data_IF_887517177401
#
_entry.id   IF_887517177401
#
_cell.length_a   1.000
_cell.length_b   1.000
_cell.length_c   1.000
_cell.angle_alpha   90.00
_cell.angle_beta   90.00
_cell.angle_gamma   90.00
#
_symmetry.space_group_name_H-M   'P 1'
#
loop_
_entity.id
_entity.type
_entity.pdbx_description
1 polymer ?
#
# COMPACT_ATOMS: atom_id res chain seq x y z
N UNK A 1 -21.51 12.08 23.17
CA UNK A 1 -20.91 11.23 22.03
C UNK A 1 -20.05 10.25 22.86
N UNK A 2 -19.50 9.45 22.36
CA UNK A 2 -18.39 8.26 22.78
C UNK A 2 -18.44 8.11 21.26
N UNK A 3 -16.80 8.40 20.64
CA UNK A 3 -16.20 8.03 20.18
C UNK A 3 -15.47 7.10 19.85
N UNK A 4 -15.64 5.93 18.63
CA UNK A 4 -14.97 4.15 19.07
C UNK A 4 -13.66 4.40 18.08
N UNK A 5 -13.71 5.98 17.35
CA UNK A 5 -12.21 6.34 16.76
C UNK A 5 -12.19 7.57 16.70
N UNK A 6 -11.00 8.40 17.07
CA UNK A 6 -10.94 9.74 16.98
C UNK A 6 -9.00 10.04 16.54
N UNK A 7 -9.33 10.21 15.41
CA UNK A 7 -7.48 11.18 14.50
C UNK A 7 -7.64 12.12 14.29
N UNK A 8 -6.66 13.40 14.96
CA UNK A 8 -6.80 14.52 14.24
C UNK A 8 -5.14 14.89 13.83
N UNK A 9 -5.19 15.55 13.13
CA UNK A 9 -3.82 15.91 12.62
C UNK A 9 -3.76 17.60 11.83
N UNK A 10 -2.78 18.44 12.21
CA UNK A 10 -2.34 19.73 11.29
C UNK A 10 -2.03 19.27 10.03
N UNK A 11 -1.61 18.32 9.90
CA UNK A 11 -0.72 17.91 8.44
C UNK A 11 -2.32 17.98 7.29
N UNK A 12 -3.11 18.45 7.24
CA UNK A 12 -4.57 18.29 6.64
C UNK A 12 -4.55 18.51 5.15
N UNK A 13 -3.50 19.46 4.81
CA UNK A 13 -2.91 19.69 3.25
C UNK A 13 -2.23 18.57 2.34
N UNK A 14 -1.48 17.73 3.31
CA UNK A 14 -0.61 16.54 3.29
C UNK A 14 -1.86 15.29 2.28
N UNK A 15 -3.14 15.45 3.87
CA UNK A 15 -3.91 14.24 3.46
C UNK A 15 -4.92 15.16 2.40
N UNK A 16 -5.16 15.82 1.72
CA UNK A 16 -5.70 15.96 0.38
C UNK A 16 -4.79 15.93 -0.39
N UNK A 17 -4.00 16.03 -0.41
CA UNK A 17 -2.68 15.32 -1.44
C UNK A 17 -2.73 14.48 -1.73
N UNK A 18 -2.46 12.90 -1.15
CA UNK A 18 -2.63 11.85 -0.86
C UNK A 18 -3.79 11.15 -1.24
N UNK A 19 -4.96 11.63 -1.04
CA UNK A 19 -6.38 11.20 -1.20
C UNK A 19 -6.51 11.91 -3.27
N UNK A 20 -6.17 12.87 -3.30
CA UNK A 20 -6.25 13.15 -4.96
C UNK A 20 -5.96 12.06 -5.93
N UNK A 21 -4.77 11.68 -5.05
CA UNK A 21 -3.34 11.11 -5.66
C UNK A 21 -4.29 9.59 -5.98
N UNK A 22 -4.86 9.08 -4.53
CA UNK A 22 -5.28 7.60 -4.42
C UNK A 22 -6.66 7.86 -5.21
N UNK A 23 -7.28 9.11 -5.31
CA UNK A 23 -8.83 9.03 -6.13
C UNK A 23 -8.42 9.10 -7.75
N UNK A 24 -7.40 9.10 -8.16
CA UNK A 24 -7.19 8.90 -9.90
C UNK A 24 -6.90 7.54 -9.67
N UNK A 25 -6.76 7.03 -8.92
CA UNK A 25 -6.32 4.79 -9.16
C UNK A 25 -7.51 4.36 -8.85
N UNK A 26 -8.47 4.83 -7.36
CA UNK A 26 -9.24 3.78 -6.99
C UNK A 26 -10.17 4.57 -7.45
N UNK A 27 -11.90 4.17 -6.75
CA UNK A 27 -13.07 5.19 -6.95
C UNK A 27 -13.31 4.87 -5.19
N UNK A 28 -13.04 3.58 -4.45
CA UNK A 28 -13.65 3.18 -3.17
C UNK A 28 -12.38 2.06 -2.64
N UNK A 29 -12.15 2.31 -1.37
CA UNK A 29 -11.25 1.39 -0.36
C UNK A 29 -11.25 1.65 1.03
N UNK A 30 -10.96 0.18 1.40
CA UNK A 30 -11.15 -0.12 3.16
C UNK A 30 -9.71 0.73 3.19
N UNK A 31 -10.25 1.41 4.86
CA UNK A 31 -9.18 2.01 5.43
C UNK A 31 -8.92 0.84 6.81
N UNK A 32 -8.28 0.18 6.85
CA UNK A 32 -7.74 -0.03 8.43
C UNK A 32 -7.42 0.61 9.54
N UNK A 33 -7.67 0.50 10.42
CA UNK A 33 -7.50 1.33 11.67
C UNK A 33 -7.39 0.29 12.74
N UNK A 34 -5.88 0.57 13.02
CA UNK A 34 -5.60 -0.21 14.44
C UNK A 34 -4.88 0.24 15.90
N UNK A 35 -5.41 0.04 16.58
CA UNK A 35 -4.68 0.66 18.11
C UNK A 35 -3.25 0.79 18.11
N UNK A 36 -2.91 2.44 18.91
CA UNK A 36 -1.70 2.61 19.44
C UNK A 36 -0.70 1.66 19.09
N UNK A 37 -0.75 0.67 20.16
CA UNK A 37 0.23 -0.68 20.23
C UNK A 37 -0.35 -1.42 19.99
N UNK A 38 0.20 -2.13 18.60
CA UNK A 38 -0.06 -3.97 18.53
C UNK A 38 0.85 -4.50 19.10
N UNK A 39 0.75 -5.40 19.91
CA UNK A 39 1.62 -6.63 20.24
C UNK A 39 1.42 -7.50 19.13
N UNK A 40 3.36 -8.26 19.03
CA UNK A 40 3.94 -8.94 18.02
C UNK A 40 3.37 -10.53 18.86
N UNK A 41 2.81 -10.99 18.32
CA UNK A 41 2.17 -12.71 18.34
C UNK A 41 1.24 -13.26 18.31
N UNK A 42 0.16 -12.38 18.11
CA UNK A 42 -1.23 -12.67 18.06
C UNK A 42 -1.62 -12.49 16.45
N UNK A 43 -1.24 -13.76 15.88
CA UNK A 43 -1.93 -13.74 14.65
C UNK A 43 -3.79 -13.73 14.86
N UNK A 44 -3.97 -13.00 13.80
CA UNK A 44 -5.72 -12.98 13.62
C UNK A 44 -6.31 -14.08 13.52
N UNK A 45 -6.84 -14.49 14.82
CA UNK A 45 -7.78 -15.45 14.58
C UNK A 45 -9.47 -14.79 13.89
N UNK A 46 -9.62 -14.96 12.98
CA UNK A 46 -10.52 -14.77 12.57
C UNK A 46 -11.04 -16.10 11.89
N UNK A 47 -11.40 -17.20 12.64
CA UNK A 47 -12.45 -18.43 12.31
C UNK A 47 -13.89 -18.01 13.24
N UNK A 48 -14.50 -17.60 11.84
CA UNK A 48 -16.08 -17.61 11.58
C UNK A 48 -16.55 -18.70 11.88
N UNK A 49 -16.89 -19.23 13.08
CA UNK A 49 -17.34 -20.54 13.47
C UNK A 49 -18.56 -20.43 12.92
N UNK A 50 -18.84 -20.73 11.53
CA UNK A 50 -19.96 -21.19 10.78
C UNK A 50 -20.58 -22.98 11.84
N UNK A 51 -21.68 -23.07 12.10
CA UNK A 51 -22.53 -23.64 12.64
C UNK A 51 -22.98 -24.82 11.71
N UNK A 52 -22.51 -26.04 11.61
CA UNK A 52 -23.01 -27.21 11.24
C UNK A 52 -24.85 -27.22 10.95
N UNK A 53 -25.23 -26.99 9.79
CA UNK A 53 -26.71 -28.41 9.29
C UNK A 53 -26.47 -29.00 8.27
N UNK A 54 -26.28 -30.32 8.44
CA UNK A 54 -26.18 -31.57 7.38
C UNK A 54 -27.24 -31.16 6.64
N UNK A 55 -27.26 -31.18 5.28
CA UNK A 55 -28.23 -31.77 4.61
C UNK A 55 -27.50 -32.59 3.34
N UNK A 56 -27.68 -33.91 3.45
CA UNK A 56 -27.26 -34.95 2.66
C UNK A 56 -28.05 -34.76 1.26
N UNK A 57 -27.28 -34.89 -0.19
CA UNK A 57 -28.17 -35.34 -1.43
C UNK A 57 -27.29 -35.95 -2.10
N UNK A 58 -27.00 -37.09 -2.66
CA UNK A 58 -25.94 -37.65 -3.40
C UNK A 58 -27.03 -37.37 -5.08
N UNK A 59 -26.26 -36.90 -6.18
CA UNK A 59 -26.10 -37.45 -7.62
C UNK A 59 -25.25 -37.68 -8.45
N UNK A 60 -24.86 -38.95 -8.75
CA UNK A 60 -23.53 -38.89 -9.85
C UNK A 60 -24.25 -38.32 -11.55
N UNK A 61 -23.81 -38.09 -12.29
CA UNK A 61 -23.03 -38.64 -13.86
C UNK A 61 -22.46 -37.83 -14.34
N UNK A 62 -21.27 -38.36 -15.13
CA UNK A 62 -21.17 -38.67 -16.25
C UNK A 62 -20.21 -37.52 -17.43
N UNK A 63 -19.41 -37.45 -17.78
CA UNK A 63 -18.39 -37.44 -18.93
C UNK A 63 -18.94 -36.24 -19.78
N UNK A 64 -18.09 -35.68 -20.84
CA UNK A 64 -17.27 -35.44 -21.69
C UNK A 64 -16.42 -34.53 -21.75
N UNK A 65 -15.25 -35.17 -22.66
CA UNK A 65 -14.06 -34.57 -23.12
C UNK A 65 -14.00 -33.33 -24.22
N UNK A 66 -13.78 -32.49 -24.12
CA UNK A 66 -13.32 -31.30 -24.87
C UNK A 66 -11.88 -30.90 -25.06
N UNK A 67 -11.01 -31.18 -25.48
CA UNK A 67 -9.77 -30.68 -26.04
C UNK A 67 -9.88 -29.18 -26.82
N UNK A 68 -9.12 -28.14 -26.38
CA UNK A 68 -8.96 -27.21 -27.13
C UNK A 68 -7.82 -26.18 -26.31
N UNK A 69 -6.46 -26.19 -26.72
CA UNK A 69 -5.23 -25.25 -26.74
C UNK A 69 -5.72 -23.75 -26.78
N UNK A 70 -5.79 -23.19 -26.36
CA UNK A 70 -4.83 -21.74 -26.29
C UNK A 70 -3.72 -21.10 -25.23
N UNK A 71 -2.97 -21.14 -25.94
CA UNK A 71 -1.29 -20.48 -25.21
C UNK A 71 -2.42 -18.86 -25.28
N UNK A 72 -1.91 -17.98 -24.04
CA UNK A 72 -1.46 -16.75 -23.66
C UNK A 72 -2.30 -16.33 -21.98
N UNK A 73 -1.65 -16.53 -21.25
CA UNK A 73 -1.95 -15.09 -20.17
C UNK A 73 -0.88 -15.33 -18.86
N UNK A 74 0.62 -15.32 -19.12
CA UNK A 74 1.64 -15.42 -17.74
C UNK A 74 1.63 -14.08 -16.88
N UNK A 75 1.00 -13.16 -17.27
CA UNK A 75 1.37 -11.74 -16.81
C UNK A 75 0.29 -11.48 -15.37
N UNK A 76 -0.92 -12.27 -15.34
CA UNK A 76 -1.94 -12.02 -14.43
C UNK A 76 -1.72 -12.89 -13.48
N UNK A 77 -0.83 -13.61 -13.33
CA UNK A 77 -0.51 -14.34 -12.25
C UNK A 77 -0.26 -14.32 -10.82
N UNK A 78 1.09 -13.19 -11.05
CA UNK A 78 1.93 -12.54 -9.84
C UNK A 78 0.93 -12.48 -8.64
N UNK A 79 -0.47 -11.88 -8.86
CA UNK A 79 -1.15 -11.02 -7.85
C UNK A 79 -2.00 -12.40 -7.45
N UNK A 80 -2.70 -13.17 -8.24
CA UNK A 80 -3.89 -14.06 -8.47
C UNK A 80 -3.29 -15.68 -7.86
N UNK A 81 -2.32 -15.98 -7.46
CA UNK A 81 -1.81 -17.29 -6.91
C UNK A 81 -1.36 -17.15 -5.90
N UNK A 82 -1.98 -18.03 -4.72
CA UNK A 82 -1.56 -19.08 -3.98
C UNK A 82 -2.81 -18.76 -2.77
N UNK A 83 -4.35 -19.45 -3.47
CA UNK A 83 -4.91 -19.97 -2.47
C UNK A 83 -4.93 -21.93 -2.76
N UNK A 84 -4.93 -23.00 -1.73
CA UNK A 84 -4.92 -24.01 -1.41
C UNK A 84 -3.72 -24.80 -1.01
N UNK A 85 -3.64 -25.56 -0.25
CA UNK A 85 -3.37 -26.59 0.82
C UNK A 85 -2.35 -26.34 0.85
N UNK A 86 -1.82 -26.75 2.58
CA UNK A 86 -1.09 -28.17 2.60
C UNK A 86 -1.40 -28.64 3.99
N UNK A 87 -2.29 -29.45 4.16
CA UNK A 87 -2.51 -30.57 5.31
C UNK A 87 -1.04 -31.88 4.73
N UNK A 88 -0.68 -32.24 5.74
CA UNK A 88 -0.03 -33.71 5.97
C UNK A 88 0.55 -34.06 6.76
N UNK A 89 0.87 -34.13 8.16
CA UNK A 89 1.40 -35.23 9.36
C UNK A 89 2.56 -35.29 9.11
N UNK A 90 3.81 -35.42 9.50
CA UNK A 90 4.63 -36.53 10.08
C UNK A 90 4.70 -37.08 11.42
N UNK A 91 4.97 -37.55 12.16
CA UNK A 91 5.56 -37.87 13.27
C UNK A 91 6.64 -38.46 13.70
N UNK A 92 7.67 -38.02 14.26
CA UNK A 92 8.86 -39.20 15.06
C UNK A 92 9.10 -39.04 16.05
N UNK A 93 8.81 -40.01 17.39
CA UNK A 93 9.30 -39.49 18.72
C UNK A 93 10.84 -39.56 18.41
N UNK A 94 11.14 -39.46 20.08
CA UNK A 94 12.25 -39.79 20.72
C UNK A 94 12.39 -38.96 21.72
N UNK A 95 12.47 -39.83 22.79
CA UNK A 95 12.83 -38.97 24.32
C UNK A 95 14.43 -39.95 24.61
N UNK A 96 14.70 -39.57 26.19
CA UNK A 96 15.08 -38.53 26.93
C UNK A 96 16.75 -38.74 27.65
N UNK A 97 17.37 -37.58 27.90
CA UNK A 97 17.93 -37.63 28.87
C UNK A 97 18.44 -36.44 30.13
N UNK A 98 18.36 -36.88 31.42
CA UNK A 98 18.49 -36.15 32.01
C UNK A 98 19.62 -35.38 32.91
N UNK A 99 19.46 -34.01 33.72
CA UNK A 99 20.21 -33.70 34.64
C UNK A 99 20.80 -32.46 34.17
N UNK A 100 20.97 -31.06 34.71
CA UNK A 100 21.28 -30.12 36.07
C UNK A 100 20.73 -29.20 35.91
N UNK A 101 20.19 -29.09 37.45
CA UNK A 101 19.47 -27.96 38.47
C UNK A 101 20.50 -26.79 37.99
N UNK A 102 19.77 -25.30 38.16
CA UNK A 102 20.16 -24.15 37.93
C UNK A 102 18.92 -22.95 37.85
N UNK A 103 18.78 -22.50 38.69
CA UNK A 103 17.27 -21.52 38.64
C UNK A 103 18.00 -20.50 38.00
N UNK A 104 17.62 -20.77 36.55
CA UNK A 104 17.32 -19.52 35.51
C UNK A 104 16.50 -17.91 35.69
N UNK A 105 17.01 -16.90 36.07
CA UNK A 105 16.23 -15.50 36.27
C UNK A 105 15.28 -15.37 35.04
N UNK A 106 13.72 -15.81 35.45
CA UNK A 106 13.29 -15.22 34.03
C UNK A 106 13.29 -14.18 34.03
N UNK A 107 13.74 -13.36 32.89
CA UNK A 107 14.42 -12.48 31.89
C UNK A 107 12.76 -12.54 31.44
N UNK A 108 11.37 -11.73 31.68
CA UNK A 108 10.54 -11.36 30.70
C UNK A 108 11.10 -10.46 29.31
N UNK A 109 10.41 -11.54 28.52
CA UNK A 109 10.47 -11.21 27.06
C UNK A 109 9.49 -10.29 27.05
N UNK A 110 10.28 -8.89 27.21
CA UNK A 110 9.68 -7.45 26.45
C UNK A 110 9.10 -8.36 25.37
N UNK A 111 7.74 -8.45 24.78
CA UNK A 111 7.29 -8.26 23.55
C UNK A 111 7.27 -6.92 23.09
N UNK A 112 7.78 -6.96 21.71
CA UNK A 112 7.62 -5.81 21.00
C UNK A 112 6.58 -5.56 20.40
N UNK A 113 6.01 -3.86 20.68
CA UNK A 113 5.01 -3.32 20.52
C UNK A 113 5.20 -2.64 19.05
N UNK A 114 4.43 -3.04 18.09
CA UNK A 114 4.58 -2.22 16.61
C UNK A 114 3.56 -1.09 16.77
N UNK A 115 4.06 -0.09 16.43
CA UNK A 115 2.70 0.96 16.18
C UNK A 115 2.08 0.85 15.34
N UNK A 116 0.69 0.80 15.56
CA UNK A 116 -0.48 0.70 15.01
C UNK A 116 -0.95 1.91 13.51
N UNK A 117 -1.81 2.43 13.89
CA UNK A 117 -2.16 3.87 13.00
C UNK A 117 -3.63 3.46 11.64
N UNK A 118 -3.29 3.52 10.49
CA UNK A 118 -4.24 3.71 9.49
C UNK A 118 -3.40 3.06 8.45
N UNK A 119 -3.98 2.24 7.90
CA UNK A 119 -3.59 1.17 6.63
C UNK A 119 -4.48 1.01 5.31
N UNK A 120 -4.26 1.71 4.19
CA UNK A 120 -4.75 1.51 2.78
C UNK A 120 -4.09 0.41 2.22
N UNK A 121 -4.73 -0.78 1.58
CA UNK A 121 -4.19 -1.68 0.58
C UNK A 121 -4.96 -2.39 -0.24
N UNK A 122 -5.20 -1.85 -1.24
CA UNK A 122 -5.97 -1.35 -2.53
C UNK A 122 -5.43 -1.75 -3.76
N UNK A 123 -6.16 -2.62 -4.76
CA UNK A 123 -5.93 -2.91 -6.13
C UNK A 123 -6.86 -2.49 -7.36
N UNK A 124 -6.18 -1.98 -7.54
CA UNK A 124 -7.09 -0.86 -9.08
C UNK A 124 -7.76 -2.08 -9.69
N UNK A 125 -8.75 -1.66 -10.30
CA UNK A 125 -9.66 -2.14 -11.04
C UNK A 125 -9.54 -2.99 -11.99
N UNK A 126 -8.50 -2.54 -12.92
CA UNK A 126 -6.65 -3.57 -14.14
C UNK A 126 -6.57 -4.35 -13.26
N UNK A 127 -6.34 -4.14 -12.21
CA UNK A 127 -5.34 -5.41 -11.53
C UNK A 127 -4.09 -4.91 -11.49
N UNK A 128 -3.36 -3.73 -12.22
CA UNK A 128 -2.36 -3.35 -12.29
C UNK A 128 -1.40 -2.85 -11.41
N UNK A 129 -2.24 -2.05 -10.61
CA UNK A 129 -1.79 -1.09 -9.54
C UNK A 129 -2.03 -1.53 -8.11
N UNK A 130 -1.24 -1.73 -7.03
CA UNK A 130 -1.77 -2.17 -5.68
C UNK A 130 -1.00 -0.53 -5.21
N UNK A 131 -2.35 -0.07 -4.29
CA UNK A 131 -1.65 1.01 -3.70
C UNK A 131 -1.78 0.79 -1.95
N UNK A 132 -0.77 1.01 -1.63
CA UNK A 132 -0.31 0.83 -0.22
C UNK A 132 -0.33 2.05 0.53
N UNK A 133 -1.03 2.24 1.74
CA UNK A 133 -0.26 3.85 2.22
C UNK A 133 -0.61 3.17 3.64
N UNK A 134 0.21 3.74 4.38
CA UNK A 134 0.75 3.95 6.03
C UNK A 134 0.60 4.86 6.72
N UNK A 135 -0.50 5.14 7.69
CA UNK A 135 -0.09 6.37 8.53
C UNK A 135 0.50 5.93 10.25
N UNK A 136 1.06 6.48 10.65
CA UNK A 136 1.40 5.73 11.81
C UNK A 136 0.45 7.07 13.02
N UNK A 137 0.30 5.73 13.88
CA UNK A 137 -0.73 6.31 15.44
C UNK A 137 0.15 7.68 15.65
N UNK A 138 1.74 7.51 16.27
CA UNK A 138 2.09 8.32 16.87
C UNK A 138 2.57 9.39 15.95
N UNK A 139 2.11 10.03 15.13
CA UNK A 139 2.08 10.61 13.96
C UNK A 139 0.83 11.91 14.14
N UNK A 140 0.14 11.47 14.52
CA UNK A 140 -1.29 12.18 14.49
C UNK A 140 -1.13 13.23 15.87
N UNK A 141 -1.40 14.50 15.80
CA UNK A 141 -1.91 15.42 17.00
C UNK A 141 -2.87 14.56 17.98
N UNK A 142 -3.58 13.62 17.44
CA UNK A 142 -4.58 12.85 18.37
C UNK A 142 -4.69 11.90 17.51
N UNK A 143 -4.60 11.07 18.22
CA UNK A 143 -4.85 9.23 18.04
C UNK A 143 -5.76 8.33 19.08
N UNK A 144 -6.75 8.18 19.21
CA UNK A 144 -7.67 7.10 20.04
C UNK A 144 -8.76 5.97 19.11
N UNK A 145 -8.09 4.84 19.38
CA UNK A 145 -8.67 3.44 19.32
C UNK A 145 -9.77 3.28 20.58
N UNK A 146 -10.70 3.20 20.32
CA UNK A 146 -11.59 2.49 21.43
C UNK A 146 -12.53 1.70 20.39
N UNK A 147 -12.12 1.04 19.82
CA UNK A 147 -13.00 0.03 19.03
C UNK A 147 -12.46 -1.42 19.91
N UNK A 148 -13.92 -2.31 19.78
CA UNK A 148 -13.70 -4.02 20.70
C UNK A 148 -12.68 -4.82 20.34
N UNK A 149 -12.72 -4.40 18.75
CA UNK A 149 -11.70 -5.66 18.21
C UNK A 149 -10.48 -4.84 17.73
N UNK A 150 -9.31 -5.87 17.50
CA UNK A 150 -7.83 -5.44 16.84
C UNK A 150 -8.09 -4.68 16.01
N UNK A 151 -8.86 -4.14 14.58
CA UNK A 151 -9.00 -4.04 13.00
C UNK A 151 -10.51 -3.44 13.47
N UNK A 152 -10.62 -2.40 12.78
CA UNK A 152 -11.52 -1.32 12.55
C UNK A 152 -11.45 -1.16 10.78
N UNK A 153 -12.07 -1.46 10.15
CA UNK A 153 -12.44 -1.49 8.27
C UNK A 153 -12.91 -0.30 8.45
N UNK A 154 -12.58 0.60 7.73
CA UNK A 154 -14.08 1.53 7.13
C UNK A 154 -13.84 1.49 5.51
N UNK A 155 -14.81 1.44 5.05
CA UNK A 155 -15.24 1.43 3.43
C UNK A 155 -15.41 2.97 2.93
N UNK A 156 -14.58 3.20 2.32
CA UNK A 156 -14.80 4.74 2.09
C UNK A 156 -14.88 4.94 0.31
N UNK A 157 -15.68 5.99 0.12
CA UNK A 157 -15.66 6.36 -1.68
C UNK A 157 -14.53 7.58 -1.53
N UNK A 158 -13.64 7.11 -1.91
CA UNK A 158 -12.73 8.22 -2.16
C UNK A 158 -12.84 9.72 -2.71
N UNK A 159 -13.29 9.51 -3.68
CA UNK A 159 -13.99 11.01 -4.40
C UNK A 159 -15.30 11.78 -3.66
N UNK A 160 -16.00 10.99 -2.74
CA UNK A 160 -16.78 11.67 -1.74
C UNK A 160 -15.42 12.42 -0.65
N UNK A 161 -14.67 11.26 -0.30
CA UNK A 161 -13.80 12.22 1.10
C UNK A 161 -12.74 13.03 0.73
N UNK A 162 -12.50 13.19 -1.03
CA UNK A 162 -12.10 14.30 -1.42
C UNK A 162 -12.25 15.65 -1.90
N UNK A 163 -13.96 15.06 -2.32
CA UNK A 163 -15.11 16.78 -2.13
C UNK A 163 -14.96 17.59 -0.93
N UNK A 164 -14.95 16.33 0.12
CA UNK A 164 -15.27 17.16 1.41
C UNK A 164 -13.70 17.95 1.97
N UNK A 165 -12.46 17.15 1.54
CA UNK A 165 -11.24 18.05 1.93
C UNK A 165 -11.11 18.87 0.66
N UNK A 166 -11.45 19.18 -0.06
CA UNK A 166 -11.40 20.49 -1.33
C UNK A 166 -12.22 21.53 -0.69
N UNK A 167 -12.82 21.39 0.70
CA UNK A 167 -13.53 22.50 1.16
C UNK A 167 -12.57 23.26 2.21
N UNK A 168 -11.05 22.54 2.73
CA UNK A 168 -9.97 23.07 3.43
C UNK A 168 -9.58 24.10 2.72
N UNK A 169 -9.09 25.21 3.44
CA UNK A 169 -7.58 25.62 3.53
C UNK A 169 -6.59 26.10 4.30
N UNK A 170 -5.57 26.32 4.02
CA UNK A 170 -4.37 26.09 4.14
C UNK A 170 -3.79 25.73 5.68
N UNK A 171 -4.61 26.35 6.67
CA UNK A 171 -4.19 26.55 7.77
C UNK A 171 -5.16 25.37 8.90
N UNK A 172 -6.13 24.93 7.91
CA UNK A 172 -7.20 24.03 8.90
C UNK A 172 -6.53 23.15 9.10
N UNK A 173 -6.92 22.45 10.88
CA UNK A 173 -6.72 21.24 11.17
C UNK A 173 -7.75 19.85 10.56
N UNK A 174 -7.43 18.89 10.45
CA UNK A 174 -8.43 17.57 10.09
C UNK A 174 -8.95 17.10 11.51
N UNK A 175 -10.37 16.32 11.68
CA UNK A 175 -10.21 14.99 12.10
C UNK A 175 -11.08 14.50 11.58
N UNK A 176 -11.11 13.12 12.26
CA UNK A 176 -11.92 11.69 11.56
C UNK A 176 -12.55 11.23 12.88
N UNK A 177 -13.68 11.01 12.61
CA UNK A 177 -14.53 10.49 14.24
C UNK A 177 -15.20 8.88 13.22
N UNK A 178 -15.71 8.45 14.85
CA UNK A 178 -16.59 7.36 14.12
C UNK A 178 -17.55 7.06 15.69
N UNK A 179 -18.95 7.57 15.35
CA UNK A 179 -19.32 7.34 16.91
C UNK A 179 -19.69 6.42 17.02
N UNK A 180 -19.71 5.54 18.07
CA UNK A 180 -20.34 4.30 19.19
C UNK A 180 -21.47 3.98 18.66
N UNK A 181 -22.90 5.51 18.69
CA UNK A 181 -24.26 5.35 17.65
C UNK A 181 -24.24 4.84 16.47
N UNK A 182 -23.33 5.10 15.53
CA UNK A 182 -23.95 5.51 14.04
C UNK A 182 -22.25 4.88 13.22
N UNK A 183 -21.88 4.06 13.66
CA UNK A 183 -20.81 3.22 13.09
C UNK A 183 -20.29 3.05 11.78
N UNK A 184 -21.64 3.54 10.84
CA UNK A 184 -21.73 3.23 9.24
C UNK A 184 -21.47 4.78 8.78
N UNK A 185 -21.11 5.36 9.86
CA UNK A 185 -20.50 6.76 9.37
C UNK A 185 -19.19 7.55 9.41
N UNK A 186 -18.36 8.00 8.93
CA UNK A 186 -17.02 8.91 9.31
C UNK A 186 -17.40 10.24 8.96
N UNK A 187 -16.88 10.78 9.84
CA UNK A 187 -17.34 12.24 10.24
C UNK A 187 -16.14 12.92 10.31
N UNK A 188 -15.84 13.81 9.20
CA UNK A 188 -14.54 14.60 9.06
C UNK A 188 -15.13 15.95 9.27
N UNK A 189 -14.03 16.56 10.08
CA UNK A 189 -14.00 17.74 10.39
C UNK A 189 -12.94 18.33 10.58
N UNK A 190 -13.22 19.82 9.35
CA UNK A 190 -12.34 20.94 9.15
C UNK A 190 -12.45 21.97 10.46
N UNK A 191 -11.57 22.19 11.04
CA UNK A 191 -11.27 23.99 11.80
C UNK A 191 -10.27 24.65 11.45
N UNK A 192 -10.75 25.88 11.31
CA UNK A 192 -9.85 26.76 10.97
C UNK A 192 -9.83 27.91 12.35
N UNK A 193 -8.84 28.08 12.66
CA UNK A 193 -8.56 28.68 14.26
C UNK A 193 -8.55 30.44 13.79
N UNK A 194 -7.75 30.22 12.72
CA UNK A 194 -8.22 31.89 12.20
C UNK A 194 -9.15 32.51 12.05
N UNK A 195 -9.67 31.61 10.93
CA UNK A 195 -11.18 31.93 10.64
C UNK A 195 -12.41 32.09 11.45
N UNK A 196 -12.17 31.10 12.64
CA UNK A 196 -12.77 30.26 13.16
C UNK A 196 -14.19 29.59 12.98
N UNK A 197 -13.62 29.11 11.94
CA UNK A 197 -14.62 28.46 11.08
C UNK A 197 -14.55 26.60 11.40
N UNK A 198 -15.78 26.46 11.29
CA UNK A 198 -15.45 24.83 11.77
C UNK A 198 -17.03 24.43 10.37
N UNK A 199 -16.20 23.61 9.60
CA UNK A 199 -17.13 22.52 8.91
C UNK A 199 -17.62 20.71 9.40
N UNK A 200 -18.42 20.30 9.14
CA UNK A 200 -18.63 19.02 9.65
C UNK A 200 -19.18 18.19 8.59
N UNK A 201 -18.77 16.95 7.72
CA UNK A 201 -19.17 16.12 7.00
C UNK A 201 -19.14 14.70 7.35
N UNK A 202 -20.61 14.38 7.38
CA UNK A 202 -20.64 13.20 7.32
C UNK A 202 -21.26 12.13 6.58
N UNK A 203 -20.03 11.24 6.56
CA UNK A 203 -20.08 10.09 5.19
C UNK A 203 -20.58 9.19 5.41
N UNK A 204 -21.40 8.34 4.50
CA UNK A 204 -21.54 7.50 4.36
C UNK A 204 -21.21 6.45 4.28
N UNK A 205 -20.70 4.83 5.23
CA UNK A 205 -19.42 4.37 4.94
C UNK A 205 -20.19 3.12 3.94
N UNK A 206 -18.94 2.50 3.08
CA UNK A 206 -19.56 1.04 1.90
C UNK A 206 -18.92 -0.01 2.62
N UNK A 207 -19.92 -1.40 2.40
CA UNK A 207 -19.60 -2.08 2.40
C UNK A 207 -18.74 -2.69 1.36
N UNK A 208 -16.99 -2.92 1.24
CA UNK A 208 -15.94 -3.43 0.54
C UNK A 208 -16.00 -4.73 1.00
N UNK A 209 -15.77 -5.46 -0.16
CA UNK A 209 -15.16 -6.78 0.51
C UNK A 209 -13.39 -6.82 0.79
N UNK A 210 -13.50 -7.32 1.60
CA UNK A 210 -11.90 -7.31 1.67
C UNK A 210 -10.88 -8.49 0.84
N UNK A 211 -10.32 -8.04 0.39
CA UNK A 211 -9.32 -8.47 -0.95
C UNK A 211 -8.22 -9.08 0.07
N UNK A 212 -7.38 -10.07 0.55
CA UNK A 212 -5.75 -10.33 1.11
C UNK A 212 -5.22 -10.50 0.07
N UNK A 213 -4.25 -9.61 0.03
CA UNK A 213 -2.85 -9.71 -0.95
C UNK A 213 -1.79 -9.98 -0.27
N UNK A 214 -1.75 -11.01 -0.38
CA UNK A 214 0.07 -11.79 -0.01
C UNK A 214 0.85 -10.81 -0.27
N UNK A 215 2.02 -10.02 0.39
CA UNK A 215 3.03 -9.18 -0.55
C UNK A 215 4.08 -9.92 -0.01
N UNK A 216 4.67 -11.23 -0.62
CA UNK A 216 6.10 -11.67 -0.06
C UNK A 216 7.00 -10.58 -0.32
N UNK A 217 8.05 -10.66 0.81
CA UNK A 217 9.19 -9.78 0.92
C UNK A 217 10.22 -10.21 -0.45
N UNK A 218 10.53 -9.03 -1.04
CA UNK A 218 11.45 -9.23 -1.92
C UNK A 218 12.44 -8.34 -2.02
N UNK A 219 13.48 -8.43 -2.10
CA UNK A 219 14.92 -8.10 -1.95
C UNK A 219 14.87 -7.42 -3.31
N UNK A 220 15.28 -5.94 -3.61
CA UNK A 220 15.37 -4.93 -4.47
C UNK A 220 16.97 -5.21 -4.40
N UNK A 221 17.90 -4.98 -5.70
CA UNK A 221 19.07 -4.79 -6.13
C UNK A 221 19.49 -3.35 -6.03
N UNK A 222 18.73 -2.26 -6.13
CA UNK A 222 19.03 -0.99 -5.63
C UNK A 222 17.28 -0.11 -5.00
N UNK A 223 18.24 0.30 -4.11
CA UNK A 223 16.99 1.43 -3.89
C UNK A 223 17.37 2.94 -4.18
N UNK A 224 16.54 3.64 -5.13
CA UNK A 224 16.96 5.07 -5.85
C UNK A 224 16.10 5.71 -5.57
N UNK A 225 16.58 6.80 -4.87
CA UNK A 225 16.36 7.95 -4.07
C UNK A 225 16.38 9.10 -5.27
N UNK A 226 15.52 10.25 -5.68
CA UNK A 226 15.92 11.50 -6.11
C UNK A 226 14.76 12.82 -5.72
N UNK A 227 15.08 13.61 -5.84
CA UNK A 227 14.25 15.04 -6.35
C UNK A 227 12.74 14.34 -7.13
N UNK A 228 11.91 14.24 -5.67
CA UNK A 228 10.21 14.55 -6.35
C UNK A 228 9.74 15.51 -7.51
N UNK A 229 10.22 16.48 -7.45
CA UNK A 229 10.01 17.41 -8.88
C UNK A 229 10.70 17.29 -9.92
N UNK A 230 12.45 16.43 -9.91
CA UNK A 230 13.31 16.09 -10.80
C UNK A 230 12.25 14.62 -11.32
N UNK A 231 11.63 13.47 -10.90
CA UNK A 231 10.82 12.71 -11.32
C UNK A 231 9.40 13.22 -11.66
N UNK A 232 8.91 13.90 -11.57
CA UNK A 232 8.03 14.57 -12.00
C UNK A 232 8.08 15.08 -13.32
N UNK A 233 9.33 15.91 -13.55
CA UNK A 233 9.49 16.83 -14.49
C UNK A 233 9.62 15.54 -16.11
N UNK A 234 10.79 14.50 -15.17
CA UNK A 234 11.35 13.69 -16.16
C UNK A 234 10.10 12.68 -16.97
N UNK A 235 9.14 12.02 -15.82
CA UNK A 235 7.66 11.48 -16.67
C UNK A 235 6.98 12.52 -17.46
N UNK A 236 6.98 13.54 -17.32
CA UNK A 236 6.03 14.55 -17.92
C UNK A 236 6.77 14.87 -19.12
N UNK A 237 7.86 15.19 -19.45
CA UNK A 237 8.79 15.27 -20.40
C UNK A 237 8.44 14.55 -21.41
N UNK A 238 9.18 12.92 -20.96
CA UNK A 238 8.20 11.71 -21.92
C UNK A 238 7.40 11.65 -21.97
N UNK A 239 6.16 12.09 -21.81
CA UNK A 239 4.24 11.76 -21.99
C UNK A 239 4.37 12.75 -23.15
N UNK A 240 4.98 13.53 -23.84
CA UNK A 240 4.90 13.87 -25.06
C UNK A 240 5.26 13.41 -25.74
N UNK A 241 5.78 12.25 -26.07
CA UNK A 241 6.68 12.03 -26.74
C UNK A 241 6.47 10.01 -26.83
N UNK A 242 6.02 9.48 -25.60
CA UNK A 242 5.92 7.69 -25.58
C UNK A 242 4.56 7.26 -24.66
N UNK A 243 3.63 6.35 -24.67
CA UNK A 243 3.23 6.15 -23.53
C UNK A 243 3.68 4.81 -22.77
N UNK A 244 4.67 4.06 -22.92
CA UNK A 244 5.84 3.61 -22.33
C UNK A 244 6.58 4.28 -22.06
N UNK A 245 7.59 3.32 -20.54
CA UNK A 245 8.44 4.20 -20.45
C UNK A 245 9.33 2.73 -19.73
N UNK A 246 10.49 2.75 -20.22
CA UNK A 246 11.60 1.96 -19.99
C UNK A 246 12.36 2.52 -18.88
N UNK A 247 12.42 2.25 -17.48
CA UNK A 247 12.94 3.05 -16.29
C UNK A 247 14.15 1.43 -16.30
N UNK A 248 15.61 1.98 -16.60
CA UNK A 248 17.00 0.77 -16.45
C UNK A 248 17.52 1.76 -15.34
N UNK A 249 18.19 0.99 -14.55
CA UNK A 249 19.54 1.33 -13.54
C UNK A 249 20.37 0.65 -13.22
N UNK A 250 21.65 0.97 -13.23
CA UNK A 250 23.05 0.38 -13.03
C UNK A 250 23.34 0.99 -11.48
N UNK A 251 24.18 0.65 -11.03
CA UNK A 251 24.78 1.10 -10.10
C UNK A 251 25.64 2.90 -9.62
N UNK A 252 25.27 3.43 -10.95
CA UNK A 252 25.79 5.05 -10.93
C UNK A 252 24.77 5.63 -11.38
N UNK A 253 24.04 4.88 -12.74
CA UNK A 253 22.98 6.00 -13.62
C UNK A 253 21.61 5.53 -13.21
N UNK A 254 20.69 6.74 -13.48
CA UNK A 254 19.33 5.96 -14.10
C UNK A 254 18.69 6.71 -15.51
N UNK A 255 18.65 5.85 -15.81
CA UNK A 255 17.88 5.75 -17.70
C UNK A 255 16.36 6.12 -17.43
N UNK A 256 15.64 6.82 -18.32
CA UNK A 256 14.28 6.98 -19.07
C UNK A 256 14.30 6.54 -20.17
N UNK A 257 13.96 5.56 -20.95
CA UNK A 257 13.86 5.69 -22.32
C UNK A 257 12.43 5.55 -23.15
N UNK A 258 11.90 5.77 -23.85
CA UNK A 258 10.61 5.40 -24.57
C UNK A 258 10.67 5.52 -26.20
N UNK A 259 9.43 4.38 -27.20
CA UNK A 259 9.84 5.32 -28.49
C UNK A 259 8.20 5.62 -28.54
N UNK A 260 8.49 6.50 -29.08
CA UNK A 260 6.88 6.81 -29.90
C UNK A 260 6.98 7.96 -31.09
N UNK A 261 6.45 8.57 -31.40
CA UNK A 261 6.06 8.87 -33.08
C UNK A 261 7.37 9.83 -33.66
N UNK A 262 7.54 10.65 -32.54
CA UNK A 262 9.09 11.37 -32.64
C UNK A 262 10.05 10.88 -32.78
N UNK A 263 10.25 9.65 -32.85
CA UNK A 263 11.44 8.54 -32.47
C UNK A 263 11.90 7.94 -30.95
N UNK A 264 13.01 7.90 -30.84
CA UNK A 264 13.68 7.32 -29.50
C UNK A 264 13.63 8.64 -28.67
N UNK A 265 13.37 8.29 -27.36
CA UNK A 265 14.01 9.41 -26.23
C UNK A 265 14.41 8.63 -25.24
N UNK A 266 15.61 9.16 -24.82
CA UNK A 266 16.45 8.80 -23.70
C UNK A 266 16.89 9.50 -22.66
N UNK A 267 16.89 9.83 -21.54
CA UNK A 267 17.26 10.67 -20.57
C UNK A 267 18.51 9.95 -19.63
N UNK A 268 19.47 10.30 -19.51
CA UNK A 268 20.29 9.62 -18.56
C UNK A 268 20.84 10.87 -17.50
N UNK A 269 20.32 10.05 -16.38
CA UNK A 269 20.51 10.91 -14.89
C UNK A 269 21.89 9.51 -14.42
N UNK A 270 22.69 10.94 -13.74
CA UNK A 270 23.78 10.52 -12.96
C UNK A 270 23.55 10.59 -11.41
N UNK A 271 24.27 9.86 -10.10
CA UNK A 271 24.50 10.84 -9.29
C UNK A 271 25.02 11.85 -8.98
N UNK A 272 24.56 12.93 -8.38
CA UNK A 272 24.81 14.09 -7.79
C UNK A 272 24.84 14.53 -6.49
N UNK A 273 25.38 15.39 -5.82
CA UNK A 273 25.06 15.53 -4.04
C UNK A 273 23.53 16.39 -4.06
N UNK A 274 22.71 15.92 -3.62
CA UNK A 274 21.79 16.56 -3.53
C UNK A 274 20.48 15.97 -4.45
N UNK A 275 20.34 15.59 -5.59
CA UNK A 275 20.24 14.53 -6.62
C UNK A 275 19.85 13.43 -6.80
N UNK A 276 19.95 12.75 -7.94
CA UNK A 276 20.12 11.18 -7.74
C UNK A 276 20.89 10.33 -6.99
N UNK A 277 20.72 9.47 -6.09
CA UNK A 277 21.49 8.56 -5.20
C UNK A 277 21.04 7.50 -5.23
N UNK A 278 22.05 6.47 -5.38
CA UNK A 278 21.61 4.87 -5.73
C UNK A 278 22.51 4.11 -4.89
N UNK A 279 21.87 3.60 -4.19
CA UNK A 279 21.85 2.42 -3.09
C UNK A 279 21.97 1.25 -3.43
N UNK A 280 23.12 0.12 -3.45
CA UNK A 280 22.93 -0.99 -3.73
C UNK A 280 22.91 -1.59 -2.57
N UNK A 281 21.51 -2.92 -2.71
CA UNK A 281 21.30 -3.30 -1.63
C UNK A 281 21.97 -5.09 -1.86
N UNK A 282 22.69 -4.73 -2.74
CA UNK A 282 23.70 -6.72 -3.05
C UNK A 282 24.59 -6.23 -3.48
N UNK A 283 25.72 -7.67 -3.01
CA UNK A 283 27.17 -7.68 -3.22
C UNK A 283 27.06 -7.12 -5.16
N UNK A 284 26.31 -7.42 -5.58
CA UNK A 284 26.63 -7.60 -6.87
C UNK A 284 26.53 -6.09 -7.82
N UNK A 285 27.52 -5.33 -7.97
CA UNK A 285 27.64 -3.67 -8.19
C UNK A 285 27.06 -3.67 -9.75
N UNK A 286 27.25 -4.81 -10.53
CA UNK A 286 27.31 -4.75 -11.52
C UNK A 286 26.37 -4.51 -12.43
N UNK A 287 25.12 -5.20 -11.42
CA UNK A 287 23.74 -5.75 -11.90
C UNK A 287 23.26 -4.52 -12.76
N UNK A 288 22.22 -4.78 -13.85
CA UNK A 288 21.42 -3.43 -14.80
C UNK A 288 19.88 -4.64 -14.32
N UNK A 289 19.69 -3.37 -14.12
CA UNK A 289 18.16 -3.50 -13.37
C UNK A 289 17.04 -2.75 -14.20
N UNK A 290 16.07 -3.46 -15.18
CA UNK A 290 15.36 -2.48 -16.02
C UNK A 290 13.80 -2.91 -16.16
N UNK A 291 12.97 -2.36 -16.63
CA UNK A 291 11.54 -2.73 -16.76
C UNK A 291 10.36 -1.26 -17.65
N UNK A 292 9.43 -2.19 -17.71
CA UNK A 292 8.53 -1.21 -19.01
C UNK A 292 7.75 -1.10 -18.33
N UNK A 293 7.02 0.19 -18.38
CA UNK A 293 6.04 0.72 -17.48
C UNK A 293 5.23 1.51 -18.51
N UNK A 294 3.87 1.22 -18.06
CA UNK A 294 3.14 2.79 -18.95
C UNK A 294 2.63 3.81 -18.40
N UNK A 295 3.48 4.80 -18.70
CA UNK A 295 3.87 5.90 -18.14
C UNK A 295 2.85 6.79 -17.81
N UNK A 296 0.85 6.62 -18.39
CA UNK A 296 0.41 7.50 -17.59
C UNK A 296 -0.03 7.12 -16.32
N UNK A 297 0.67 6.53 -16.06
CA UNK A 297 0.28 5.69 -14.42
C UNK A 297 1.34 6.25 -13.59
N UNK A 298 2.60 6.29 -13.89
CA UNK A 298 3.28 7.11 -13.29
C UNK A 298 3.18 8.71 -13.04
N UNK A 299 2.92 9.32 -14.44
CA UNK A 299 2.55 10.08 -14.01
C UNK A 299 1.13 10.62 -12.66
N UNK A 300 0.25 9.53 -12.82
CA UNK A 300 -0.74 9.86 -11.62
C UNK A 300 -0.19 9.85 -10.44
N UNK A 301 1.18 8.70 -10.16
CA UNK A 301 1.75 9.22 -9.22
C UNK A 301 3.03 10.45 -8.77
N UNK A 302 3.00 10.62 -9.68
CA UNK A 302 3.64 12.22 -9.88
C UNK A 302 2.58 13.45 -9.05
N UNK A 303 1.04 13.03 -8.97
CA UNK A 303 0.41 14.01 -8.15
C UNK A 303 0.93 13.92 -6.70
N UNK A 304 1.71 12.76 -5.88
CA UNK A 304 2.23 13.23 -4.88
C UNK A 304 3.80 14.05 -4.58
N UNK A 305 4.04 14.52 -5.84
CA UNK A 305 4.95 15.51 -5.99
C UNK A 305 5.44 16.47 -4.70
N UNK A 306 4.41 17.24 -4.22
CA UNK A 306 4.09 17.74 -2.94
C UNK A 306 4.08 17.40 -1.61
N UNK A 307 3.84 16.00 -1.36
CA UNK A 307 3.99 15.66 -0.30
C UNK A 307 5.70 15.77 0.58
N UNK A 308 6.09 15.28 -0.29
CA UNK A 308 7.87 15.16 0.17
C UNK A 308 8.97 15.91 -1.01
N UNK A 309 10.07 16.40 -0.90
CA UNK A 309 11.07 16.61 -1.46
C UNK A 309 11.95 15.26 -2.21
N UNK A 310 11.33 14.34 -1.72
CA UNK A 310 12.43 13.20 -2.32
C UNK A 310 11.61 11.96 -2.61
N UNK A 311 11.56 11.31 -3.77
CA UNK A 311 11.09 9.76 -4.34
C UNK A 311 11.97 8.54 -4.11
N UNK A 312 11.51 7.63 -3.65
CA UNK A 312 12.24 6.38 -3.76
C UNK A 312 11.66 5.39 -4.75
N UNK A 313 12.60 5.19 -5.34
CA UNK A 313 12.18 4.02 -6.23
C UNK A 313 12.81 2.60 -6.35
N UNK A 314 11.85 1.83 -6.55
CA UNK A 314 12.25 0.29 -5.88
C UNK A 314 12.33 -0.60 -7.24
N UNK A 315 13.22 -1.11 -8.16
CA UNK A 315 13.47 -1.88 -9.28
C UNK A 315 14.05 -3.17 -9.33
N UNK A 316 13.58 -3.72 -10.29
CA UNK A 316 13.81 -5.53 -9.73
C UNK A 316 13.03 -5.86 -11.88
N UNK A 317 14.52 -6.89 -12.41
CA UNK A 317 13.74 -7.36 -13.44
C UNK A 317 12.71 -8.28 -13.29
N UNK A 318 11.87 -8.02 -14.10
CA UNK A 318 10.25 -8.85 -14.44
C UNK A 318 9.41 -8.46 -12.87
N UNK A 319 9.38 -7.57 -12.33
CA UNK A 319 8.88 -7.35 -10.88
C UNK A 319 8.41 -6.04 -11.07
N UNK A 320 7.11 -5.22 -10.68
CA UNK A 320 6.68 -4.27 -10.38
C UNK A 320 7.65 -3.73 -9.59
N UNK A 321 7.41 -2.16 -10.30
CA UNK A 321 7.94 -1.02 -9.88
C UNK A 321 7.23 -0.55 -8.67
N UNK A 322 8.47 -0.36 -7.69
CA UNK A 322 7.51 0.85 -6.08
C UNK A 322 8.14 1.73 -6.05
N UNK A 323 7.30 3.18 -6.30
CA UNK A 323 7.53 4.17 -5.83
C UNK A 323 6.76 4.94 -4.90
N UNK A 324 7.62 5.06 -4.09
CA UNK A 324 7.41 5.08 -2.32
C UNK A 324 8.04 7.05 -2.26
N UNK A 325 6.61 7.33 -1.55
CA UNK A 325 6.37 8.79 -1.13
C UNK A 325 6.21 8.90 0.29
N UNK A 326 6.93 10.01 1.19
CA UNK A 326 6.40 10.27 2.44
C UNK A 326 5.33 10.94 2.15
N UNK A 327 4.09 10.82 3.21
CA UNK A 327 3.09 11.50 3.83
C UNK A 327 2.92 12.77 4.58
N UNK A 328 4.35 13.66 4.25
CA UNK A 328 4.86 14.56 5.41
C UNK A 328 5.11 13.31 6.19
N UNK A 329 5.16 14.25 7.48
CA UNK A 329 5.16 13.25 8.76
C UNK A 329 4.58 12.51 9.29
N UNK A 330 3.15 11.79 8.63
CA UNK A 330 2.14 11.16 9.02
C UNK A 330 2.44 9.61 8.78
N UNK A 331 3.56 9.30 7.77
CA UNK A 331 3.80 8.13 7.18
C UNK A 331 3.77 7.92 5.88
N UNK A 332 3.95 6.65 5.15
CA UNK A 332 4.24 7.20 3.83
C UNK A 332 3.30 6.22 2.59
N UNK A 333 3.31 6.45 1.51
CA UNK A 333 2.15 5.46 0.17
C UNK A 333 3.79 5.09 -0.45
N UNK A 334 3.22 3.30 -0.88
CA UNK A 334 3.87 2.85 -1.86
C UNK A 334 3.01 2.40 -2.55
N UNK A 335 3.45 2.84 -4.35
CA UNK A 335 2.33 2.38 -5.52
C UNK A 335 3.07 2.02 -6.46
N UNK A 336 2.81 0.55 -6.13
CA UNK A 336 3.30 -0.90 -7.08
C UNK A 336 2.39 -0.83 -8.48
N UNK A 337 3.71 -0.84 -9.49
CA UNK A 337 2.94 -0.95 -10.80
C UNK A 337 3.22 -2.22 -11.46
N UNK A 338 2.60 -2.72 -12.33
CA UNK A 338 3.04 -3.95 -12.54
C UNK A 338 3.74 -3.85 -14.03
N UNK A 339 5.12 -4.20 -14.90
CA UNK A 339 5.51 -4.55 -15.87
C UNK A 339 4.37 -4.42 -16.90
N UNK A 340 4.83 -3.69 -17.83
CA UNK A 340 4.12 -3.96 -19.36
C UNK A 340 4.68 -4.99 -20.31
N UNK A 341 4.15 -5.54 -20.93
CA UNK A 341 4.85 -6.27 -22.00
C UNK A 341 5.35 -5.49 -22.95
N UNK A 342 6.72 -6.19 -23.42
CA UNK A 342 6.94 -5.54 -24.96
C UNK A 342 6.52 -5.78 -25.90
N UNK A 343 6.09 -4.35 -26.92
CA UNK A 343 5.11 -5.18 -27.62
C UNK A 343 5.80 -5.91 -29.04
#
# INVERSE_FOLDING_TARGET
>A
MVYILELKTTQAAAMKIVTDAINSLLTDANFDFYPYYIEEGEESDDESKNSDTDNDYESESDDADSDSSNEDSDSEQYIKKKITKKNSKANAKSKPNKNSDKPEEKAGEEKKKTIGGVVLKEVNKTGKILVYMRLDADKFDVYKYNYHKKKLTLGIDIGNLLKCLKCMSHFDTMSWLVDDEDINKLIVVLESVERKEKKTFKLNLMDIEEETYDITPIQFPYSITLPSPDFHKYCKDMAGSTDKIEIKATSKKLFFSGKGEIGNVEFEVGETNGGLQIVSTTSNTNEIVQGLFELKFLLIFTKCTNLCNQVTLFLKNDYPIIVTYQIAALGEIKLVLSPSKAD
#
